data_IF_273201646690
#
_entry.id   IF_273201646690
#
_cell.length_a   1.000
_cell.length_b   1.000
_cell.length_c   1.000
_cell.angle_alpha   90.00
_cell.angle_beta   90.00
_cell.angle_gamma   90.00
#
_symmetry.space_group_name_H-M   'P 1'
#
loop_
_entity.id
_entity.type
_entity.pdbx_description
1 polymer ?
#
# COMPACT_ATOMS: atom_id res chain seq x y z
N UNK A 1 -23.14 33.89 -53.36
CA UNK A 1 -23.62 33.09 -54.47
C UNK A 1 -24.40 31.92 -53.97
N UNK A 2 -25.98 31.67 -53.80
CA UNK A 2 -27.10 31.19 -53.68
C UNK A 2 -26.45 29.55 -53.82
N UNK A 3 -27.33 28.50 -53.00
CA UNK A 3 -28.54 27.41 -53.04
C UNK A 3 -28.94 26.81 -51.63
N UNK A 4 -30.32 27.55 -51.72
CA UNK A 4 -30.97 26.57 -51.18
C UNK A 4 -31.16 24.68 -51.94
N UNK A 5 -31.62 24.03 -50.95
CA UNK A 5 -32.91 23.36 -51.10
C UNK A 5 -33.73 22.66 -50.18
N UNK A 6 -34.68 23.05 -49.94
CA UNK A 6 -35.98 22.41 -49.09
C UNK A 6 -37.16 21.54 -49.74
N UNK A 7 -37.57 20.54 -48.45
CA UNK A 7 -39.17 20.39 -48.90
C UNK A 7 -38.80 18.57 -49.24
N UNK A 8 -40.00 18.20 -49.05
CA UNK A 8 -41.17 18.32 -48.30
C UNK A 8 -42.01 16.99 -47.83
N UNK A 9 -42.86 17.02 -46.70
CA UNK A 9 -44.30 17.27 -46.26
C UNK A 9 -44.47 15.05 -46.81
N UNK A 10 -44.84 14.96 -44.91
CA UNK A 10 -46.46 14.02 -44.91
C UNK A 10 -46.65 13.48 -43.50
N UNK A 11 -47.28 14.11 -42.58
CA UNK A 11 -49.07 14.75 -42.71
C UNK A 11 -49.62 12.53 -42.40
N UNK A 12 -50.57 13.18 -41.02
CA UNK A 12 -50.99 12.12 -40.64
C UNK A 12 -52.51 11.39 -40.95
N UNK A 13 -53.16 10.36 -40.74
CA UNK A 13 -54.28 10.57 -40.14
C UNK A 13 -54.26 9.52 -39.12
N UNK A 14 -55.75 9.89 -38.00
CA UNK A 14 -56.10 9.28 -36.80
C UNK A 14 -57.18 8.34 -37.32
N UNK A 15 -57.60 7.52 -36.08
CA UNK A 15 -58.51 6.47 -36.72
C UNK A 15 -58.94 6.44 -34.94
N UNK A 16 -60.38 6.22 -34.31
CA UNK A 16 -60.84 6.55 -33.16
C UNK A 16 -62.10 4.90 -33.35
N UNK A 17 -62.25 5.04 -32.21
CA UNK A 17 -63.56 4.09 -31.58
C UNK A 17 -63.87 2.57 -31.67
N UNK A 18 -64.33 1.20 -30.84
CA UNK A 18 -65.68 1.67 -29.92
C UNK A 18 -65.27 0.83 -28.90
N UNK A 19 -66.06 1.10 -27.74
CA UNK A 19 -66.51 -0.11 -26.43
C UNK A 19 -67.50 -1.03 -27.05
N UNK A 20 -66.69 -1.89 -25.77
CA UNK A 20 -67.94 -3.30 -25.34
C UNK A 20 -68.11 -2.84 -23.89
N UNK A 21 -69.53 -2.60 -23.49
CA UNK A 21 -69.85 -2.66 -22.20
C UNK A 21 -70.83 -4.32 -22.23
N UNK A 22 -70.71 -5.34 -21.42
CA UNK A 22 -71.79 -6.31 -21.34
C UNK A 22 -72.45 -6.09 -19.67
N UNK A 23 -73.51 -5.82 -19.25
CA UNK A 23 -74.08 -6.01 -18.37
C UNK A 23 -74.17 -7.70 -18.07
N UNK A 24 -74.04 -8.35 -16.90
CA UNK A 24 -75.10 -9.07 -16.62
C UNK A 24 -75.38 -9.22 -14.63
N UNK A 25 -76.33 -9.13 -14.72
CA UNK A 25 -77.26 -9.25 -13.21
C UNK A 25 -76.25 -10.05 -11.92
N UNK A 26 -76.69 -9.20 -11.21
CA UNK A 26 -77.25 -9.61 -9.80
C UNK A 26 -77.57 -11.18 -9.36
N UNK A 27 -76.80 -11.39 -8.41
CA UNK A 27 -76.94 -12.20 -6.91
C UNK A 27 -76.82 -11.47 -5.82
N UNK A 28 -77.64 -11.12 -4.98
CA UNK A 28 -77.86 -10.68 -3.39
C UNK A 28 -77.53 -12.03 -2.99
N UNK A 29 -76.54 -11.66 -1.77
CA UNK A 29 -76.48 -12.77 -0.73
C UNK A 29 -75.65 -11.69 0.44
N UNK A 30 -76.79 -11.52 1.40
CA UNK A 30 -76.90 -11.08 2.77
C UNK A 30 -75.64 -11.60 3.38
N UNK A 31 -74.53 -11.51 3.72
CA UNK A 31 -73.63 -12.23 4.55
C UNK A 31 -73.33 -11.18 5.81
N UNK A 32 -74.33 -11.05 6.77
CA UNK A 32 -74.10 -9.55 8.13
C UNK A 32 -73.31 -10.73 8.79
N UNK A 33 -72.11 -9.80 9.02
CA UNK A 33 -71.23 -10.38 10.23
C UNK A 33 -69.54 -10.11 9.98
N UNK A 34 -69.21 -9.06 11.14
CA UNK A 34 -67.99 -9.05 11.77
C UNK A 34 -66.84 -8.64 11.12
N UNK A 35 -67.27 -7.20 10.07
CA UNK A 35 -65.88 -6.38 9.61
C UNK A 35 -65.50 -5.34 11.27
N UNK A 36 -64.90 -6.59 11.78
CA UNK A 36 -63.69 -4.84 12.78
C UNK A 36 -63.09 -5.80 13.77
N UNK A 37 -61.82 -6.34 13.05
CA UNK A 37 -60.86 -7.15 14.22
C UNK A 37 -59.81 -7.57 13.91
N UNK A 38 -58.95 -7.34 12.08
CA UNK A 38 -58.30 -8.42 12.20
C UNK A 38 -57.46 -6.94 10.82
N UNK A 39 -57.47 -5.69 10.67
CA UNK A 39 -56.70 -5.17 10.67
C UNK A 39 -55.11 -4.32 11.42
N UNK A 40 -55.07 -4.57 12.49
CA UNK A 40 -53.73 -4.16 13.52
C UNK A 40 -52.70 -4.70 13.90
N UNK A 41 -52.47 -5.98 13.02
CA UNK A 41 -51.08 -6.69 13.19
C UNK A 41 -50.03 -6.96 11.60
N UNK A 42 -49.91 -5.86 10.75
CA UNK A 42 -49.23 -6.00 9.58
C UNK A 42 -48.49 -4.57 9.55
N UNK A 43 -48.01 -3.44 10.42
CA UNK A 43 -47.62 -2.34 10.52
C UNK A 43 -46.17 -2.18 11.68
N UNK A 44 -46.11 -3.26 12.30
CA UNK A 44 -44.74 -3.40 12.97
C UNK A 44 -44.04 -4.64 12.98
N UNK A 45 -44.16 -5.13 11.36
CA UNK A 45 -43.15 -5.64 10.78
C UNK A 45 -41.96 -4.94 10.17
N UNK A 46 -42.95 -3.93 9.36
CA UNK A 46 -41.68 -3.37 8.08
C UNK A 46 -40.97 -2.15 8.69
N UNK A 47 -41.07 -1.79 9.97
CA UNK A 47 -40.04 -0.73 10.81
C UNK A 47 -38.86 -1.32 11.16
N UNK A 48 -38.85 -2.81 11.65
CA UNK A 48 -37.77 -3.24 12.18
C UNK A 48 -36.71 -3.16 11.60
N UNK A 49 -37.23 -4.03 9.85
CA UNK A 49 -36.36 -4.87 9.24
C UNK A 49 -35.76 -3.52 8.20
N UNK A 50 -36.16 -2.48 8.17
CA UNK A 50 -35.43 -1.59 7.28
C UNK A 50 -33.95 -1.23 8.00
N UNK A 51 -34.12 -0.39 9.23
CA UNK A 51 -32.46 -0.44 10.19
C UNK A 51 -31.83 -1.03 10.14
N UNK A 52 -32.06 -2.50 9.94
CA UNK A 52 -31.11 -3.84 10.38
C UNK A 52 -30.66 -3.98 9.17
N UNK A 53 -31.03 -4.07 8.15
CA UNK A 53 -30.02 -3.97 6.23
C UNK A 53 -28.82 -2.68 6.45
N UNK A 54 -29.07 -1.84 6.99
CA UNK A 54 -28.46 -0.54 6.77
C UNK A 54 -26.79 -0.53 7.43
N UNK A 55 -27.13 -1.54 8.54
CA UNK A 55 -25.45 -1.68 9.34
C UNK A 55 -25.06 -2.77 8.86
N UNK A 56 -24.89 -3.67 7.64
CA UNK A 56 -24.24 -4.34 6.70
C UNK A 56 -23.01 -3.17 6.20
N UNK A 57 -22.71 -2.00 7.00
CA UNK A 57 -21.48 -0.83 6.55
C UNK A 57 -20.54 -2.45 5.90
N UNK A 58 -20.11 -1.42 4.57
CA UNK A 58 -18.92 -2.38 4.00
C UNK A 58 -17.38 -1.61 4.99
N UNK A 59 -17.46 -3.02 5.56
CA UNK A 59 -16.23 -2.97 6.69
C UNK A 59 -14.82 -2.04 5.53
N UNK A 60 -14.94 -0.69 5.08
CA UNK A 60 -13.75 -0.81 4.25
C UNK A 60 -12.53 -0.69 4.83
N UNK A 61 -11.68 -1.78 4.08
CA UNK A 61 -10.36 -2.19 4.70
C UNK A 61 -9.57 -1.18 5.43
N UNK A 62 -9.79 -0.99 6.80
CA UNK A 62 -9.15 0.36 7.01
C UNK A 62 -7.33 0.32 6.36
N UNK A 63 -7.05 0.68 6.49
CA UNK A 63 -5.90 1.38 5.12
C UNK A 63 -4.49 1.69 6.34
N UNK A 64 -3.70 0.62 6.45
CA UNK A 64 -2.43 1.30 6.88
C UNK A 64 -1.87 2.27 5.75
N UNK A 65 -1.17 2.80 6.32
CA UNK A 65 0.00 3.67 5.38
C UNK A 65 1.47 3.72 6.24
N UNK A 66 2.41 3.38 5.37
CA UNK A 66 3.55 4.10 6.31
C UNK A 66 4.56 3.34 5.46
N UNK A 67 6.23 4.17 5.67
CA UNK A 67 7.11 3.37 5.00
C UNK A 67 8.37 4.11 6.01
N UNK A 68 9.37 3.08 6.07
CA UNK A 68 10.77 3.64 6.75
C UNK A 68 11.35 5.42 5.88
N UNK A 69 11.50 5.80 6.87
CA UNK A 69 12.05 7.52 6.02
C UNK A 69 13.64 7.21 7.20
N UNK A 70 14.19 6.35 8.24
CA UNK A 70 15.61 6.67 8.26
C UNK A 70 14.88 5.02 9.01
N UNK A 71 16.45 4.25 8.41
CA UNK A 71 17.07 4.42 6.98
C UNK A 71 16.02 4.67 5.76
N UNK A 72 16.30 5.27 5.47
CA UNK A 72 15.15 5.47 4.32
C UNK A 72 15.37 4.34 3.10
N UNK A 73 13.63 4.10 2.93
CA UNK A 73 13.18 2.95 2.09
C UNK A 73 13.48 3.70 0.60
N UNK A 74 13.59 3.03 0.12
CA UNK A 74 14.06 3.13 -2.00
C UNK A 74 12.37 3.91 -2.02
N UNK A 75 10.92 3.17 -1.78
CA UNK A 75 9.74 4.08 -1.97
C UNK A 75 9.40 5.19 -1.53
N UNK A 76 10.16 5.28 -0.10
CA UNK A 76 10.01 7.31 0.53
C UNK A 76 11.24 7.80 -0.41
N UNK A 77 12.49 7.48 -0.66
CA UNK A 77 13.53 8.20 -1.16
C UNK A 77 13.08 8.31 -2.87
N UNK A 78 12.30 7.91 -2.76
CA UNK A 78 12.07 7.69 -4.66
C UNK A 78 10.69 8.99 -5.18
N UNK A 79 10.07 8.95 -3.79
CA UNK A 79 8.34 9.21 -4.02
C UNK A 79 8.58 11.20 -4.29
N UNK A 80 7.74 11.72 -5.05
CA UNK A 80 7.95 13.05 -4.87
C UNK A 80 8.06 13.62 -3.92
N UNK A 81 7.72 13.21 -2.55
CA UNK A 81 8.24 14.22 -1.47
C UNK A 81 10.17 14.05 -1.46
N UNK A 82 10.39 12.77 -1.71
CA UNK A 82 11.85 11.90 -0.98
C UNK A 82 12.79 13.07 -1.62
N UNK A 83 14.17 13.37 -0.80
CA UNK A 83 15.11 14.10 -1.19
C UNK A 83 16.22 13.46 -2.07
N UNK A 84 15.71 11.98 -2.60
CA UNK A 84 16.70 11.41 -3.26
C UNK A 84 15.80 11.22 -5.01
N UNK A 85 14.84 11.88 -5.27
CA UNK A 85 13.68 11.93 -6.35
C UNK A 85 14.45 11.43 -7.43
N UNK A 86 15.73 13.30 -7.42
CA UNK A 86 16.63 13.56 -8.12
C UNK A 86 17.88 12.24 -8.90
N UNK A 87 18.20 10.89 -8.10
CA UNK A 87 19.26 10.30 -7.77
C UNK A 87 18.89 9.30 -9.85
N UNK A 88 19.95 8.56 -9.78
CA UNK A 88 19.73 8.38 -10.96
C UNK A 88 18.91 6.62 -11.06
N UNK A 89 19.28 6.18 -9.65
CA UNK A 89 18.40 5.02 -9.33
C UNK A 89 17.02 5.25 -9.37
N UNK A 90 16.74 6.52 -8.86
CA UNK A 90 14.86 6.89 -8.30
C UNK A 90 14.51 7.45 -10.07
N UNK A 91 15.52 8.15 -11.17
CA UNK A 91 14.76 8.37 -12.18
C UNK A 91 14.82 6.97 -12.79
N UNK A 92 15.74 5.76 -12.69
CA UNK A 92 15.36 4.70 -13.49
C UNK A 92 14.32 3.87 -12.63
N UNK A 93 13.77 3.71 -11.62
CA UNK A 93 12.98 3.20 -11.18
C UNK A 93 11.42 3.60 -11.60
N UNK A 94 11.14 5.23 -11.62
CA UNK A 94 10.20 5.51 -12.23
C UNK A 94 9.60 5.46 -13.45
N UNK A 95 11.09 5.56 -14.10
CA UNK A 95 10.32 5.44 -15.77
C UNK A 95 10.47 3.75 -15.77
N UNK A 96 10.89 2.81 -14.56
CA UNK A 96 10.88 1.47 -14.94
C UNK A 96 9.48 1.17 -14.20
N UNK A 97 8.80 2.01 -13.46
CA UNK A 97 7.58 1.97 -12.82
C UNK A 97 6.52 2.25 -13.87
N UNK A 98 6.73 3.06 -14.77
CA UNK A 98 5.30 3.78 -15.66
C UNK A 98 5.02 5.36 -14.92
N UNK A 99 5.68 5.71 -13.78
CA UNK A 99 5.01 6.82 -13.43
C UNK A 99 5.54 6.92 -11.51
N UNK A 100 5.45 7.81 -11.04
CA UNK A 100 6.10 8.39 -9.74
C UNK A 100 5.42 7.64 -8.71
N UNK A 101 6.37 7.14 -7.70
CA UNK A 101 5.60 6.88 -6.35
C UNK A 101 4.89 7.63 -5.13
N UNK A 102 3.71 8.04 -6.23
CA UNK A 102 3.06 9.10 -5.33
C UNK A 102 2.22 8.37 -4.13
N UNK A 103 2.14 7.08 -4.09
CA UNK A 103 1.26 5.96 -3.15
C UNK A 103 2.36 5.93 -2.37
N UNK A 104 3.99 6.19 -1.90
CA UNK A 104 4.59 5.62 -1.41
C UNK A 104 4.57 4.89 0.17
N UNK A 105 4.02 5.30 0.85
CA UNK A 105 3.39 4.79 2.15
C UNK A 105 2.44 3.76 1.67
N UNK A 106 1.45 3.21 0.59
CA UNK A 106 0.70 1.88 0.43
C UNK A 106 1.47 0.70 -0.15
N UNK A 107 2.43 0.30 0.18
CA UNK A 107 3.10 -0.62 -0.33
C UNK A 107 2.86 -1.84 0.05
N UNK A 108 1.74 -2.42 -0.04
CA UNK A 108 0.80 -3.25 0.84
C UNK A 108 0.28 -4.69 0.21
N UNK A 109 0.05 -5.60 0.71
CA UNK A 109 -0.23 -7.10 0.48
C UNK A 109 -1.57 -7.20 1.23
N UNK A 110 -2.88 -7.65 1.34
CA UNK A 110 -4.00 -8.14 2.71
C UNK A 110 -3.92 -9.73 2.06
N UNK A 111 -3.88 -9.98 3.32
CA UNK A 111 -4.54 -11.42 3.59
C UNK A 111 -2.99 -12.30 3.92
N UNK A 112 -1.50 -11.69 3.83
CA UNK A 112 -0.39 -12.55 3.50
C UNK A 112 -0.67 -13.62 5.18
N UNK A 113 -0.75 -13.34 6.09
CA UNK A 113 -1.02 -14.00 7.17
C UNK A 113 0.39 -15.11 7.57
N UNK A 114 1.52 -13.78 7.59
CA UNK A 114 2.77 -14.68 7.93
C UNK A 114 3.40 -15.59 6.41
N UNK A 115 2.46 -15.79 5.14
CA UNK A 115 2.71 -16.39 4.43
C UNK A 115 4.32 -15.78 2.96
N UNK A 116 4.80 -14.90 3.46
CA UNK A 116 5.47 -13.62 2.88
C UNK A 116 6.39 -14.10 1.83
N UNK A 117 7.11 -15.11 2.18
CA UNK A 117 7.46 -15.77 0.61
C UNK A 117 6.77 -16.73 -0.14
N UNK A 118 5.46 -17.41 0.72
CA UNK A 118 5.02 -17.87 -0.31
C UNK A 118 4.05 -16.82 -1.77
N UNK A 119 3.97 -15.46 -1.17
CA UNK A 119 2.90 -14.56 -1.96
C UNK A 119 4.16 -13.56 -2.46
N UNK A 120 5.06 -13.42 -2.06
CA UNK A 120 5.97 -12.71 -2.35
C UNK A 120 6.70 -12.97 -3.48
N UNK A 121 7.20 -12.83 -4.78
CA UNK A 121 8.22 -13.30 -5.43
C UNK A 121 9.58 -13.10 -5.24
N UNK A 122 10.79 -14.20 -5.62
CA UNK A 122 12.17 -13.57 -5.89
C UNK A 122 12.35 -12.80 -6.83
N UNK A 123 13.29 -11.27 -6.52
CA UNK A 123 13.56 -10.66 -7.56
C UNK A 123 12.21 -9.49 -7.28
N UNK A 124 11.40 -9.73 -6.95
CA UNK A 124 10.00 -8.67 -6.30
C UNK A 124 9.74 -8.22 -4.81
N UNK A 125 11.48 -8.50 -3.91
CA UNK A 125 10.69 -8.46 -2.49
C UNK A 125 10.06 -6.85 -2.47
N UNK A 126 11.48 -5.81 -3.28
CA UNK A 126 11.02 -4.69 -3.23
C UNK A 126 9.82 -3.92 -3.70
N UNK A 127 9.19 -4.28 -4.62
CA UNK A 127 7.70 -4.33 -5.13
C UNK A 127 6.40 -5.00 -3.88
N UNK A 128 7.47 -6.06 -3.22
CA UNK A 128 6.20 -7.08 -2.94
C UNK A 128 4.95 -7.78 -3.96
N UNK A 129 5.59 -7.54 -5.71
CA UNK A 129 5.13 -8.43 -6.84
C UNK A 129 3.90 -6.78 -7.16
N UNK A 130 3.78 -6.09 -6.82
CA UNK A 130 2.82 -5.15 -7.13
C UNK A 130 3.51 -4.06 -8.20
N UNK A 131 2.44 -4.29 -9.22
CA UNK A 131 3.14 -3.55 -10.40
C UNK A 131 3.18 -1.88 -10.26
N UNK A 132 2.53 -1.30 -9.62
CA UNK A 132 2.42 -0.16 -9.33
C UNK A 132 3.92 0.29 -8.47
N UNK A 133 4.93 -0.57 -7.93
CA UNK A 133 5.92 -0.68 -7.65
C UNK A 133 7.45 -1.29 -8.02
N UNK A 134 6.64 -2.06 -9.20
CA UNK A 134 7.88 -2.73 -9.89
C UNK A 134 9.27 -2.15 -10.39
N UNK A 135 9.16 -0.66 -10.78
CA UNK A 135 10.02 0.27 -10.57
C UNK A 135 11.80 -0.12 -9.46
N UNK A 136 11.24 -0.76 -7.98
CA UNK A 136 11.59 -0.32 -6.42
C UNK A 136 12.59 -1.95 -6.77
N UNK A 137 12.69 -2.68 -7.88
CA UNK A 137 13.28 -4.35 -7.67
C UNK A 137 13.92 -3.98 -8.60
N UNK A 138 14.59 -2.70 -9.39
CA UNK A 138 15.72 -2.85 -10.50
C UNK A 138 16.71 -3.01 -9.43
N UNK A 139 17.63 -4.51 -9.92
CA UNK A 139 18.93 -4.54 -9.42
C UNK A 139 20.19 -3.51 -9.70
N UNK A 140 20.69 -2.85 -9.04
CA UNK A 140 21.64 -1.45 -8.94
C UNK A 140 22.38 -1.09 -7.51
N UNK A 141 23.57 -0.86 -7.76
CA UNK A 141 24.49 -0.26 -6.50
C UNK A 141 24.45 1.12 -6.27
N UNK A 142 23.56 2.02 -7.37
CA UNK A 142 23.78 3.44 -7.01
C UNK A 142 22.53 3.68 -6.21
N UNK A 143 21.27 3.04 -5.41
CA UNK A 143 20.67 3.46 -4.96
C UNK A 143 20.97 4.15 -3.38
N UNK A 144 20.14 5.28 -3.32
CA UNK A 144 20.14 6.44 -2.23
C UNK A 144 20.68 5.51 -0.58
N UNK A 145 21.63 5.39 0.16
CA UNK A 145 22.14 4.57 1.30
C UNK A 145 22.26 5.66 2.29
N UNK A 146 21.86 4.35 3.34
CA UNK A 146 22.02 4.98 4.56
C UNK A 146 23.55 4.10 5.10
N UNK A 147 24.28 4.94 5.83
CA UNK A 147 25.41 4.57 6.09
C UNK A 147 25.27 3.90 7.90
N UNK A 148 25.39 2.68 7.93
CA UNK A 148 25.36 2.12 9.54
C UNK A 148 27.01 1.44 9.61
N UNK A 149 26.78 1.17 11.23
CA UNK A 149 28.04 0.10 11.77
C UNK A 149 27.85 -0.73 11.99
N UNK A 150 28.48 -1.66 11.49
CA UNK A 150 28.71 -3.55 11.72
C UNK A 150 28.47 -4.04 13.34
N UNK A 151 27.23 -4.57 14.04
CA UNK A 151 27.15 -4.69 15.01
C UNK A 151 26.67 -3.36 15.93
N UNK A 152 26.45 -2.66 15.71
CA UNK A 152 25.65 -1.11 15.96
C UNK A 152 24.21 -1.11 16.49
N UNK A 153 23.38 0.19 16.80
CA UNK A 153 22.52 0.12 17.06
C UNK A 153 21.73 0.65 15.54
N UNK A 154 20.91 0.04 15.10
CA UNK A 154 20.11 0.70 14.35
C UNK A 154 18.84 1.48 14.79
N UNK A 155 18.81 2.66 14.64
CA UNK A 155 17.33 3.26 15.00
C UNK A 155 15.97 3.41 13.81
N UNK A 156 15.34 3.27 13.73
CA UNK A 156 14.48 2.99 12.93
C UNK A 156 12.86 4.11 13.33
N UNK A 157 13.07 4.75 12.46
CA UNK A 157 11.71 5.52 12.00
C UNK A 157 10.85 5.22 10.51
N UNK A 158 9.68 4.96 10.90
CA UNK A 158 8.93 4.40 10.36
C UNK A 158 7.87 5.63 10.54
N UNK A 159 7.64 5.78 9.14
CA UNK A 159 6.54 7.19 9.09
C UNK A 159 5.50 6.22 8.81
N UNK A 160 4.18 6.99 9.35
CA UNK A 160 2.73 6.34 9.16
C UNK A 160 1.39 7.15 9.14
N UNK A 161 1.22 7.45 7.94
CA UNK A 161 0.21 8.81 7.93
C UNK A 161 -1.23 7.45 8.28
N UNK A 162 -1.03 6.37 8.42
CA UNK A 162 -2.31 5.71 9.03
C UNK A 162 -1.94 4.69 10.00
N UNK A 163 -1.97 5.07 11.46
CA UNK A 163 -1.39 3.98 12.27
C UNK A 163 -2.01 3.28 12.75
N UNK A 164 -1.43 1.86 12.59
CA UNK A 164 -1.76 0.43 12.89
C UNK A 164 -0.74 -0.36 14.18
N UNK A 165 -1.86 -1.20 15.07
CA UNK A 165 -0.55 -2.38 15.83
C UNK A 165 -0.25 -3.50 14.98
N UNK A 166 0.56 -3.86 15.30
CA UNK A 166 1.20 -4.69 14.31
C UNK A 166 2.72 -5.43 14.90
N UNK A 167 3.67 -6.01 13.80
CA UNK A 167 5.14 -6.60 14.63
C UNK A 167 5.47 -6.01 13.11
N UNK A 168 6.95 -5.48 13.44
CA UNK A 168 7.81 -5.48 12.35
C UNK A 168 8.92 -6.28 12.47
N UNK A 169 9.37 -7.29 11.37
CA UNK A 169 10.54 -8.00 11.23
C UNK A 169 11.54 -7.54 10.17
N UNK A 170 12.63 -7.22 10.69
CA UNK A 170 13.60 -6.64 10.00
C UNK A 170 14.63 -7.94 9.82
N UNK A 171 15.03 -8.09 8.34
CA UNK A 171 16.11 -8.86 7.86
C UNK A 171 17.01 -7.76 7.17
N UNK A 172 18.19 -8.53 7.26
CA UNK A 172 19.51 -7.95 6.45
C UNK A 172 20.01 -8.69 5.75
N UNK A 173 20.38 -8.36 4.56
CA UNK A 173 20.77 -9.19 3.41
C UNK A 173 22.13 -10.12 3.91
N UNK A 174 22.42 -11.08 3.62
CA UNK A 174 23.39 -12.15 4.30
C UNK A 174 24.97 -11.14 3.53
N UNK A 175 25.83 -12.17 4.12
CA UNK A 175 27.49 -11.80 3.87
C UNK A 175 26.95 -11.73 2.48
N UNK A 176 27.91 -11.15 1.30
CA UNK A 176 28.46 -11.87 0.25
C UNK A 176 27.31 -10.88 -0.57
N UNK A 177 26.39 -10.42 -0.06
CA UNK A 177 24.92 -9.58 -0.93
C UNK A 177 25.51 -9.59 -2.17
N UNK A 178 25.01 -9.51 -3.83
CA UNK A 178 25.19 -8.94 -4.61
C UNK A 178 24.19 -7.67 -4.99
N UNK A 179 24.37 -6.28 -4.97
CA UNK A 179 23.65 -5.40 -5.21
C UNK A 179 23.12 -5.16 -6.74
N UNK A 180 23.70 -5.88 -7.77
CA UNK A 180 23.74 -5.93 -9.75
C UNK A 180 22.71 -7.13 -9.34
N UNK A 181 22.23 -8.49 -8.68
CA UNK A 181 21.40 -8.93 -8.76
C UNK A 181 19.93 -8.64 -8.18
N UNK A 182 19.05 -9.11 -8.70
CA UNK A 182 17.58 -9.23 -7.83
C UNK A 182 17.36 -9.71 -6.67
N UNK A 183 16.95 -9.00 -5.89
CA UNK A 183 16.89 -9.48 -4.67
C UNK A 183 15.97 -10.70 -4.61
N UNK A 184 16.47 -11.97 -3.67
CA UNK A 184 15.39 -12.81 -3.43
C UNK A 184 15.41 -13.53 -1.59
N UNK A 185 14.61 -13.89 -1.82
CA UNK A 185 14.51 -14.86 -0.40
C UNK A 185 15.57 -15.23 0.13
N UNK A 186 16.08 -16.21 -0.87
CA UNK A 186 17.46 -16.54 -0.75
C UNK A 186 18.63 -15.31 0.33
N UNK A 187 18.75 -14.59 -0.01
CA UNK A 187 20.03 -13.18 -0.26
C UNK A 187 19.40 -13.59 1.57
N UNK A 188 18.44 -13.50 1.90
CA UNK A 188 17.62 -12.79 3.29
C UNK A 188 18.08 -14.02 3.95
N UNK A 189 18.20 -14.32 5.64
CA UNK A 189 18.15 -15.01 6.53
C UNK A 189 16.56 -15.66 6.64
N UNK A 190 16.44 -16.91 7.37
CA UNK A 190 15.37 -17.63 7.21
C UNK A 190 14.49 -16.33 8.34
N UNK A 191 15.17 -16.32 9.54
CA UNK A 191 14.61 -15.53 10.90
C UNK A 191 15.15 -14.10 10.65
N UNK A 192 13.92 -12.81 11.20
CA UNK A 192 14.80 -11.62 10.88
C UNK A 192 15.65 -11.38 12.01
N UNK A 193 16.67 -10.54 11.73
CA UNK A 193 17.71 -10.15 12.92
C UNK A 193 16.72 -9.84 14.17
N UNK A 194 15.55 -8.98 14.20
CA UNK A 194 14.57 -8.41 15.03
C UNK A 194 13.61 -8.30 14.85
N UNK A 195 12.82 -8.43 15.38
CA UNK A 195 10.94 -8.43 15.53
C UNK A 195 10.45 -7.34 16.54
N UNK A 196 9.80 -6.97 16.24
CA UNK A 196 9.32 -5.42 17.23
C UNK A 196 8.19 -5.46 17.48
N UNK A 197 7.25 -5.70 18.11
CA UNK A 197 5.50 -5.29 18.01
C UNK A 197 5.36 -4.43 18.55
N UNK A 198 4.18 -3.56 18.00
CA UNK A 198 3.70 -2.44 18.36
C UNK A 198 4.58 -1.40 18.87
N UNK A 199 5.92 -0.90 18.42
CA UNK A 199 6.52 0.08 18.89
C UNK A 199 6.03 1.29 19.33
N UNK A 200 6.39 2.17 19.86
CA UNK A 200 5.57 3.48 20.44
C UNK A 200 5.79 4.71 18.74
N UNK A 201 4.20 5.25 18.81
CA UNK A 201 4.11 5.80 17.64
C UNK A 201 4.62 7.51 18.30
N UNK A 202 5.19 8.23 17.93
CA UNK A 202 5.01 9.66 18.13
C UNK A 202 5.70 10.64 16.98
N UNK A 203 5.18 11.93 16.70
CA UNK A 203 5.46 12.36 15.59
C UNK A 203 4.56 11.48 14.43
N UNK A 204 3.99 11.17 14.09
CA UNK A 204 3.43 10.12 13.21
C UNK A 204 4.40 9.32 12.79
N UNK A 205 5.33 8.72 13.95
CA UNK A 205 6.15 7.81 13.34
C UNK A 205 6.52 6.47 14.15
N UNK A 206 5.99 5.27 13.93
CA UNK A 206 6.98 4.55 14.83
C UNK A 206 8.47 4.59 14.78
N UNK A 207 8.92 4.74 16.04
CA UNK A 207 10.57 4.61 16.59
C UNK A 207 10.69 3.33 17.92
N UNK A 208 11.97 2.64 16.76
CA UNK A 208 12.06 1.79 17.51
C UNK A 208 13.81 1.47 17.41
N UNK A 209 14.56 0.90 17.95
CA UNK A 209 16.38 0.25 17.96
C UNK A 209 16.11 -1.07 18.16
N UNK A 210 16.96 -1.83 17.32
CA UNK A 210 17.21 -3.38 16.95
C UNK A 210 19.17 -3.23 17.16
N UNK A 211 19.92 -4.27 17.71
CA UNK A 211 20.79 -4.53 17.14
C UNK A 211 21.07 -5.05 15.98
N UNK A 212 22.27 -4.45 15.37
CA UNK A 212 22.64 -4.94 13.45
C UNK A 212 23.74 -5.58 13.82
N UNK A 213 23.40 -7.08 12.97
CA UNK A 213 24.44 -8.08 12.69
C UNK A 213 25.96 -7.67 12.78
N UNK A 214 26.97 -7.94 13.12
CA UNK A 214 28.13 -7.48 13.11
C UNK A 214 29.05 -7.94 12.43
N UNK A 215 28.78 -8.68 11.00
CA UNK A 215 29.87 -9.70 10.18
C UNK A 215 28.98 -8.78 8.80
N UNK A 216 28.64 -7.60 8.78
CA UNK A 216 28.49 -6.93 7.77
C UNK A 216 28.98 -5.79 6.78
N UNK A 217 29.59 -6.27 5.80
CA UNK A 217 30.21 -5.05 5.40
C UNK A 217 30.05 -4.56 3.58
N UNK A 218 30.24 -3.18 3.12
CA UNK A 218 29.74 -3.32 1.69
C UNK A 218 28.44 -3.03 1.59
N UNK A 219 27.21 -3.01 0.92
CA UNK A 219 26.23 -2.56 0.19
C UNK A 219 25.21 -3.40 0.70
N UNK A 220 24.27 -3.64 1.36
CA UNK A 220 23.36 -4.37 1.89
C UNK A 220 21.76 -3.50 1.44
N UNK A 221 20.69 -4.48 1.60
CA UNK A 221 19.32 -4.13 1.86
C UNK A 221 18.72 -4.51 3.28
N UNK A 222 18.26 -3.17 3.62
CA UNK A 222 17.19 -3.91 5.07
C UNK A 222 16.12 -3.97 4.67
N UNK A 223 15.23 -5.09 4.47
CA UNK A 223 14.02 -5.61 4.22
C UNK A 223 12.95 -5.55 5.52
N UNK A 224 12.43 -4.39 5.42
CA UNK A 224 11.24 -4.47 6.67
C UNK A 224 10.29 -4.99 6.40
N UNK A 225 9.39 -5.81 6.96
CA UNK A 225 7.86 -6.44 6.83
C UNK A 225 6.79 -6.02 8.51
N UNK A 226 6.50 -4.81 7.95
CA UNK A 226 5.12 -4.43 9.16
C UNK A 226 3.92 -5.07 8.60
N UNK A 227 3.53 -6.30 9.60
CA UNK A 227 2.66 -7.26 9.78
C UNK A 227 1.66 -6.69 10.60
N UNK A 228 0.44 -5.94 10.10
CA UNK A 228 -0.81 -5.37 11.10
C UNK A 228 -0.91 -6.84 11.65
N UNK A 229 -1.50 -6.55 13.09
CA UNK A 229 -2.48 -7.12 13.77
C UNK A 229 -4.32 -6.97 13.70
N UNK A 230 -4.09 -5.36 13.67
CA UNK A 230 -5.64 -4.17 13.36
C UNK A 230 -6.03 -4.79 12.31
N UNK A 231 -5.48 -5.17 11.19
CA UNK A 231 -6.04 -5.51 9.67
C UNK A 231 -5.17 -6.60 9.09
N UNK A 232 -5.78 -7.10 8.32
CA UNK A 232 -5.21 -8.23 7.32
C UNK A 232 -3.96 -8.03 6.33
N UNK A 233 -3.36 -6.49 6.38
CA UNK A 233 -2.61 -6.04 6.02
C UNK A 233 -0.71 -6.20 5.96
N UNK A 234 -0.03 -6.34 5.25
CA UNK A 234 1.33 -6.59 5.38
C UNK A 234 1.82 -5.50 4.68
N UNK A 235 3.14 -4.70 4.84
CA UNK A 235 3.47 -3.70 4.47
C UNK A 235 5.00 -4.15 4.01
N UNK A 236 5.83 -3.69 2.87
CA UNK A 236 6.83 -4.43 3.10
C UNK A 236 7.94 -3.26 2.30
N UNK A 237 9.46 -2.54 3.17
CA UNK A 237 9.46 -1.82 2.50
C UNK A 237 11.45 -2.77 2.14
N UNK A 238 12.26 -1.95 0.87
CA UNK A 238 13.47 -2.52 0.86
C UNK A 238 14.28 -0.58 1.45
N UNK A 239 15.25 -0.36 2.71
CA UNK A 239 16.16 0.20 2.51
C UNK A 239 17.88 0.14 1.98
N UNK A 240 18.30 0.52 1.26
CA UNK A 240 19.94 0.60 1.08
C UNK A 240 20.10 0.89 1.86
N UNK A 241 21.48 0.18 2.48
CA UNK A 241 22.47 0.74 3.66
C UNK A 241 23.56 0.13 3.48
N UNK A 242 25.04 1.16 3.76
CA UNK A 242 26.47 0.47 3.63
C UNK A 242 26.98 0.82 4.71
N UNK A 243 27.71 -0.50 4.85
CA UNK A 243 28.48 -0.90 5.99
C UNK A 243 30.07 -0.77 5.76
N UNK A 244 30.54 0.16 6.66
CA UNK A 244 32.01 0.23 5.96
C UNK A 244 33.09 -1.15 6.31
N UNK A 245 33.87 -1.17 5.20
CA UNK A 245 34.57 -2.46 5.27
C UNK A 245 35.36 -2.24 6.70
N UNK A 246 35.38 -3.55 7.26
CA UNK A 246 36.67 -3.18 8.29
C UNK A 246 38.28 -3.34 7.67
N UNK A 247 39.31 -1.75 7.87
CA UNK A 247 40.17 -2.65 7.08
C UNK A 247 40.84 -3.53 8.56
N UNK A 248 40.68 -4.71 7.52
CA UNK A 248 42.11 -5.67 8.28
C UNK A 248 43.01 -5.29 9.06
N UNK A 249 43.62 -4.67 10.15
CA UNK A 249 44.36 -4.42 10.57
C UNK A 249 45.75 -5.82 10.06
N UNK A 250 46.20 -5.86 8.91
CA UNK A 250 47.57 -6.33 9.10
C UNK A 250 48.32 -6.50 10.30
N UNK A 251 47.84 -7.44 10.68
CA UNK A 251 48.79 -8.62 11.50
C UNK A 251 50.30 -8.52 11.05
N UNK A 252 50.98 -7.13 10.94
CA UNK A 252 52.45 -7.12 10.87
C UNK A 252 53.11 -7.92 12.13
N UNK A 253 53.41 -8.92 11.97
CA UNK A 253 54.56 -9.69 12.97
C UNK A 253 55.44 -8.44 12.63
N UNK A 254 55.33 -7.06 13.75
CA UNK A 254 56.81 -5.97 14.02
C UNK A 254 56.95 -6.01 15.10
N UNK A 255 58.39 -6.41 15.27
CA UNK A 255 58.89 -6.54 17.32
C UNK A 255 58.70 -5.54 17.72
N UNK A 256 58.70 -5.89 19.44
CA UNK A 256 58.96 -5.15 20.09
C UNK A 256 60.25 -4.24 20.12
N UNK A 257 60.39 -2.73 20.07
CA UNK A 257 61.74 -2.41 20.41
C UNK A 257 61.14 -1.27 21.50
N UNK A 258 61.37 -0.75 22.66
CA UNK A 258 60.92 0.23 23.49
C UNK A 258 61.45 1.44 23.21
N UNK A 259 61.32 2.62 23.85
CA UNK A 259 61.49 4.05 24.14
C UNK A 259 61.20 5.44 23.58
N UNK A 260 61.00 6.05 24.63
CA UNK A 260 61.28 7.73 24.82
C UNK A 260 60.05 7.94 23.83
N UNK A 261 59.12 8.80 25.22
CA UNK A 261 58.75 10.11 24.83
C UNK A 261 59.80 11.45 24.50
N UNK A 262 59.83 12.50 24.01
CA UNK A 262 59.33 13.39 24.71
C UNK A 262 58.48 14.71 24.05
N UNK A 263 57.57 15.69 24.70
CA UNK A 263 57.60 16.80 25.02
C UNK A 263 56.76 17.49 23.86
N UNK A 264 55.89 18.30 23.95
CA UNK A 264 55.39 19.40 23.38
C UNK A 264 56.07 21.23 23.30
N UNK A 265 56.17 21.86 22.31
CA UNK A 265 56.20 22.99 22.21
C UNK A 265 55.27 23.66 21.04
N UNK A 266 54.74 24.63 21.41
CA UNK A 266 53.80 25.62 20.78
C UNK A 266 54.54 27.05 20.10
N UNK A 267 54.21 27.18 18.88
CA UNK A 267 54.90 28.40 18.45
C UNK A 267 54.53 29.35 17.10
N UNK A 268 53.86 30.21 16.86
CA UNK A 268 52.98 30.78 15.81
C UNK A 268 54.55 31.48 14.85
N UNK A 269 53.96 31.88 14.04
CA UNK A 269 54.80 33.16 12.84
C UNK A 269 53.96 33.28 11.66
N UNK A 270 53.50 34.20 11.09
CA UNK A 270 53.43 35.16 9.95
C UNK A 270 54.36 35.55 8.66
N UNK A 271 54.02 34.93 7.49
CA UNK A 271 54.54 35.88 6.52
C UNK A 271 53.93 35.80 5.10
N UNK A 272 53.30 36.20 4.71
CA UNK A 272 52.72 36.21 3.09
C UNK A 272 53.18 37.94 2.93
N UNK A 273 54.08 38.42 1.21
CA UNK A 273 52.85 38.26 0.01
C UNK A 273 54.11 38.17 -1.10
N UNK A 274 52.79 38.06 -2.06
CA UNK A 274 52.86 38.69 -3.55
C UNK A 274 53.36 38.05 -4.91
N UNK A 275 52.06 38.30 -5.64
CA UNK A 275 52.27 38.19 -7.05
C UNK A 275 53.20 38.30 -7.92
N UNK A 276 53.14 37.99 -9.12
CA UNK A 276 52.42 38.07 -9.96
C UNK A 276 52.40 36.87 -11.41
N UNK A 277 51.69 37.14 -12.69
CA UNK A 277 51.76 36.82 -14.18
C UNK A 277 51.49 35.49 -15.14
N UNK A 278 50.48 35.48 -15.59
CA UNK A 278 50.04 34.85 -16.43
C UNK A 278 51.06 35.48 -18.42
N UNK A 279 51.30 34.67 -19.21
CA UNK A 279 50.45 34.76 -20.43
C UNK A 279 50.29 33.29 -20.99
N UNK A 280 48.72 33.61 -22.09
CA UNK A 280 48.39 32.98 -22.76
C UNK A 280 48.83 32.98 -24.59
N UNK A 281 49.11 32.20 -25.45
CA UNK A 281 47.98 31.98 -26.39
C UNK A 281 47.89 30.64 -27.10
N UNK A 282 46.56 31.16 -27.73
CA UNK A 282 45.77 30.63 -28.96
C UNK A 282 45.44 29.24 -29.55
N UNK A 283 44.10 29.37 -29.59
CA UNK A 283 43.61 28.80 -30.99
C UNK A 283 43.55 28.14 -32.08
N UNK A 284 42.76 27.22 -32.18
CA UNK A 284 42.27 27.20 -33.78
C UNK A 284 40.83 25.77 -33.37
N UNK A 285 39.75 26.73 -33.91
CA UNK A 285 38.70 25.90 -34.75
C UNK A 285 38.74 25.85 -35.79
N UNK A 286 38.27 25.40 -37.20
CA UNK A 286 36.56 25.07 -37.15
C UNK A 286 35.64 23.74 -37.48
N UNK A 287 34.01 24.29 -37.19
CA UNK A 287 33.48 24.02 -37.85
C UNK A 287 33.11 22.06 -38.63
N UNK A 288 31.15 22.05 -38.44
CA UNK A 288 30.82 21.02 -39.07
C UNK A 288 28.98 20.89 -38.42
N UNK A 289 28.54 21.47 -38.82
CA UNK A 289 26.51 21.60 -38.95
C UNK A 289 26.13 20.29 -39.45
N UNK A 290 25.24 19.82 -38.89
CA UNK A 290 23.81 19.56 -39.72
C UNK A 290 22.73 19.63 -38.81
N UNK A 291 21.64 20.40 -38.97
CA UNK A 291 20.76 20.45 -38.64
C UNK A 291 19.04 19.00 -38.72
N UNK A 292 18.41 19.10 -37.60
CA UNK A 292 17.12 18.40 -37.44
C UNK A 292 16.32 18.60 -38.80
N UNK A 293 14.94 17.96 -38.27
CA UNK A 293 13.70 17.96 -38.49
C UNK A 293 12.72 17.94 -37.67
N UNK A 294 11.30 18.59 -37.67
CA UNK A 294 10.75 18.75 -36.49
C UNK A 294 9.81 18.19 -36.24
N UNK A 295 9.01 18.30 -34.96
CA UNK A 295 7.65 17.25 -33.94
C UNK A 295 6.12 17.81 -34.74
N UNK A 296 5.36 16.69 -35.19
CA UNK A 296 4.08 16.81 -35.28
C UNK A 296 3.38 16.96 -34.37
N UNK A 297 2.24 17.82 -34.31
CA UNK A 297 1.46 17.17 -33.34
C UNK A 297 -0.09 17.09 -33.14
N UNK A 298 -1.04 16.47 -32.75
CA UNK A 298 -2.28 15.65 -33.02
C UNK A 298 -2.85 14.62 -31.71
N UNK A 299 -3.45 16.30 -30.82
CA UNK A 299 -4.96 15.35 -30.18
C UNK A 299 -4.74 14.05 -29.23
N UNK A 300 -5.28 14.14 -27.88
CA UNK A 300 -5.78 14.73 -26.85
C UNK A 300 -7.05 14.06 -26.96
N UNK A 301 -7.33 13.30 -25.51
CA UNK A 301 -8.29 12.39 -24.69
C UNK A 301 -8.07 12.82 -23.42
N UNK A 302 -9.13 12.68 -22.45
CA UNK A 302 -8.69 13.42 -20.81
C UNK A 302 -8.13 12.44 -19.78
N UNK A 303 -7.23 13.07 -18.70
CA UNK A 303 -6.83 12.63 -17.82
C UNK A 303 -7.94 12.31 -17.03
N UNK A 304 -8.07 10.69 -16.66
CA UNK A 304 -8.63 10.23 -15.58
C UNK A 304 -8.12 10.10 -14.23
N UNK A 305 -9.02 10.28 -13.48
CA UNK A 305 -9.47 10.98 -12.23
C UNK A 305 -8.45 10.00 -11.18
N UNK A 306 -8.21 10.64 -9.89
CA UNK A 306 -7.53 9.96 -8.95
C UNK A 306 -8.38 9.61 -8.27
N UNK A 307 -8.94 8.10 -7.65
CA UNK A 307 -9.63 7.59 -7.13
C UNK A 307 -10.28 6.23 -7.44
N UNK A 308 -9.43 5.47 -7.97
CA UNK A 308 -10.11 4.03 -8.00
C UNK A 308 -8.73 2.71 -7.56
N UNK A 309 -9.39 2.12 -6.22
CA UNK A 309 -8.34 1.06 -6.06
C UNK A 309 -8.25 -0.23 -7.23
N UNK A 310 -7.50 -0.44 -7.39
CA UNK A 310 -6.19 -1.58 -8.09
C UNK A 310 -6.53 -2.62 -7.17
N UNK A 311 -7.67 -3.93 -7.49
CA UNK A 311 -7.71 -4.96 -6.61
C UNK A 311 -7.45 -5.89 -7.49
N UNK A 312 -6.05 -6.48 -7.47
CA UNK A 312 -5.43 -8.00 -9.26
C UNK A 312 -6.48 -8.81 -7.94
N UNK A 313 -7.62 -9.36 -9.26
CA UNK A 313 -8.29 -10.91 -8.84
C UNK A 313 -7.73 -11.27 -10.49
N UNK A 314 -6.80 -12.16 -10.07
CA UNK A 314 -6.59 -12.68 -11.29
C UNK A 314 -7.72 -14.07 -11.24
N UNK A 315 -8.29 -14.30 -12.11
CA UNK A 315 -9.24 -15.31 -12.16
C UNK A 315 -8.33 -17.00 -13.11
N UNK A 316 -8.76 -18.05 -11.58
CA UNK A 316 -7.96 -19.31 -12.71
C UNK A 316 -9.59 -20.08 -12.09
N UNK A 317 -10.38 -21.24 -12.70
CA UNK A 317 -11.16 -22.14 -12.82
C UNK A 317 -11.16 -23.16 -11.61
N UNK A 318 -12.08 -22.83 -10.76
CA UNK A 318 -12.01 -24.04 -9.97
C UNK A 318 -13.62 -23.89 -9.30
N UNK A 319 -14.85 -24.50 -9.49
CA UNK A 319 -16.37 -24.17 -9.04
C UNK A 319 -16.01 -24.65 -7.40
N UNK A 320 -16.35 -23.88 -6.65
CA UNK A 320 -16.27 -23.75 -5.24
C UNK A 320 -17.61 -23.27 -4.76
N UNK A 321 -18.32 -24.41 -4.23
CA UNK A 321 -19.76 -23.94 -3.16
C UNK A 321 -18.97 -22.75 -2.13
N UNK A 322 -20.00 -21.98 -1.72
CA UNK A 322 -19.87 -21.23 -0.90
C UNK A 322 -20.31 -21.70 0.36
N UNK A 323 -19.97 -22.72 1.88
CA UNK A 323 -19.85 -23.04 2.68
C UNK A 323 -20.04 -21.60 3.41
N UNK A 324 -21.49 -21.38 3.88
CA UNK A 324 -21.23 -20.29 4.91
C UNK A 324 -21.43 -20.86 6.16
N UNK A 325 -20.04 -20.64 6.65
CA UNK A 325 -20.17 -20.96 8.29
C UNK A 325 -20.08 -18.70 8.94
N UNK A 326 -21.53 -18.93 9.12
CA UNK A 326 -21.62 -17.79 10.16
C UNK A 326 -22.88 -17.62 10.80
N UNK A 327 -22.55 -17.62 12.51
CA UNK A 327 -23.07 -17.08 13.42
C UNK A 327 -24.31 -17.64 14.05
N UNK A 328 -23.91 -18.13 15.39
CA UNK A 328 -24.22 -18.68 16.24
C UNK A 328 -24.83 -17.37 17.11
N UNK A 329 -25.46 -16.77 16.80
CA UNK A 329 -26.19 -15.73 18.56
C UNK A 329 -27.10 -14.92 17.64
N UNK A 330 -28.53 -15.83 17.30
CA UNK A 330 -29.86 -15.34 17.64
C UNK A 330 -30.86 -16.25 18.22
N UNK A 331 -30.97 -16.78 19.03
CA UNK A 331 -31.99 -17.76 19.24
C UNK A 331 -32.29 -18.02 20.49
N UNK A 332 -32.50 -16.99 21.66
CA UNK A 332 -33.08 -17.19 22.70
C UNK A 332 -34.44 -16.08 22.71
N UNK A 333 -35.12 -15.56 21.59
CA UNK A 333 -36.27 -14.27 22.18
C UNK A 333 -36.96 -15.00 21.56
N UNK A 334 -37.39 -16.20 20.21
CA UNK A 334 -38.12 -16.62 20.37
C UNK A 334 -39.16 -17.70 20.77
N UNK A 335 -38.28 -18.27 21.51
CA UNK A 335 -39.20 -19.96 22.21
C UNK A 335 -39.70 -19.31 23.67
N UNK A 336 -39.45 -18.01 24.26
CA UNK A 336 -40.51 -17.36 25.16
C UNK A 336 -42.33 -17.10 24.98
N UNK A 337 -41.89 -16.56 24.21
CA UNK A 337 -43.25 -15.99 23.40
C UNK A 337 -44.28 -17.22 23.30
N UNK A 338 -43.73 -18.29 22.85
CA UNK A 338 -45.03 -19.56 22.41
C UNK A 338 -45.24 -20.21 24.10
N UNK A 339 -43.96 -19.99 24.34
CA UNK A 339 -44.65 -20.79 25.81
C UNK A 339 -45.77 -19.52 27.13
N UNK A 340 -44.94 -18.72 26.77
CA UNK A 340 -46.04 -17.81 27.60
C UNK A 340 -47.51 -17.66 26.76
N UNK A 341 -47.74 -18.03 26.05
CA UNK A 341 -48.93 -18.15 25.34
C UNK A 341 -50.01 -19.64 25.05
N UNK A 342 -49.66 -20.26 25.55
CA UNK A 342 -49.51 -21.62 25.99
C UNK A 342 -49.94 -22.08 27.42
N UNK A 343 -49.31 -21.47 28.23
CA UNK A 343 -49.57 -21.14 29.77
C UNK A 343 -50.67 -20.65 30.08
N UNK A 344 -51.22 -19.61 29.29
CA UNK A 344 -52.07 -18.80 29.22
C UNK A 344 -53.52 -19.83 29.09
N UNK A 345 -54.20 -20.62 28.11
CA UNK A 345 -54.79 -21.11 27.10
C UNK A 345 -54.86 -22.62 28.43
N UNK A 346 -54.69 -22.88 29.48
CA UNK A 346 -54.49 -24.07 30.13
C UNK A 346 -55.02 -23.07 31.59
N UNK A 347 -54.91 -22.00 31.61
CA UNK A 347 -55.69 -21.88 33.09
C UNK A 347 -57.18 -21.01 32.93
N UNK A 348 -57.45 -21.45 32.01
CA UNK A 348 -59.00 -20.89 31.41
C UNK A 348 -60.13 -21.78 31.12
N UNK A 349 -59.13 -22.96 31.51
CA UNK A 349 -60.61 -24.05 31.35
C UNK A 349 -60.35 -25.22 32.68
N UNK A 350 -59.72 -24.59 33.76
CA UNK A 350 -60.26 -24.95 35.01
C UNK A 350 -61.10 -24.47 36.34
N UNK A 351 -61.59 -23.42 35.98
CA UNK A 351 -62.75 -22.46 36.27
C UNK A 351 -63.97 -22.67 35.43
N UNK A 352 -64.38 -23.84 35.48
CA UNK A 352 -66.17 -23.95 34.88
C UNK A 352 -66.55 -25.48 35.56
#
# INVERSE_FOLDING_TARGET
>A
MYRLSARRTGAHPAGAHRPGAHHDSAHRDSGRGDGGRRAAVATAAAVVVAPLLLTAGTATPARAHGAPTDPVSRVSACSPEGEAQGSAACRAAVAANGGPFTAWDNLRIAGVNGRDRQVVPDGQLCSGGLAPYKGLDLARADWPSTRLSPGGTLNLTYRSTIPHTGTFKLFLTKPGYDPTKPLAWSDLPEQPFASVTDPPLRDGSYRFSAKLPADRSGRHVLYTIWQNTSTVDTYYSCSDVVFPKTKRADSGTGGASSGETPAEREGAGAGEPASEKTPEPASAAPSGSTQAPPPDSGAGAPAADAGTPVASTTDESGTSVPLVAGGATALVVAVGAVLFLRGRRHRSRVDD
#
